data_IF_027148353782
#
_entry.id   IF_027148353782
#
_cell.length_a   1.000
_cell.length_b   1.000
_cell.length_c   1.000
_cell.angle_alpha   90.00
_cell.angle_beta   90.00
_cell.angle_gamma   90.00
#
_symmetry.space_group_name_H-M   'P 1'
#
loop_
_entity.id
_entity.type
_entity.pdbx_description
1 polymer ?
#
# COMPACT_ATOMS: atom_id res chain seq x y z
N UNK A 1 3.04 3.11 -23.17
CA UNK A 1 3.90 2.86 -21.70
C UNK A 1 2.61 1.43 -20.80
N UNK A 2 1.40 1.86 -20.98
CA UNK A 2 0.45 0.70 -21.25
C UNK A 2 0.67 -0.67 -21.62
N UNK A 3 0.87 -0.69 -22.67
CA UNK A 3 1.17 -1.66 -23.61
C UNK A 3 2.68 -2.41 -22.60
N UNK A 4 3.49 -1.54 -22.74
CA UNK A 4 4.95 -2.22 -21.77
C UNK A 4 4.00 -2.54 -20.25
N UNK A 5 3.44 -2.09 -19.82
CA UNK A 5 2.84 -3.23 -18.45
C UNK A 5 2.19 -4.42 -18.82
N UNK A 6 1.40 -4.12 -19.39
CA UNK A 6 0.80 -5.53 -19.95
C UNK A 6 1.69 -6.60 -20.47
N UNK A 7 2.73 -6.13 -21.28
CA UNK A 7 3.98 -7.41 -21.90
C UNK A 7 4.26 -7.55 -20.53
N UNK A 8 5.01 -6.69 -19.50
CA UNK A 8 5.79 -6.89 -18.51
C UNK A 8 4.93 -8.40 -17.70
N UNK A 9 3.75 -8.04 -17.40
CA UNK A 9 2.60 -8.86 -16.77
C UNK A 9 2.50 -9.75 -17.38
N UNK A 10 2.34 -10.35 -18.82
CA UNK A 10 2.82 -11.46 -19.25
C UNK A 10 3.83 -12.71 -19.09
N UNK A 11 4.85 -11.65 -19.23
CA UNK A 11 6.31 -11.99 -19.19
C UNK A 11 6.61 -12.41 -17.63
N UNK A 12 6.12 -12.26 -16.66
CA UNK A 12 6.20 -12.15 -14.91
C UNK A 12 5.34 -13.57 -14.89
N UNK A 13 4.24 -13.96 -15.64
CA UNK A 13 3.76 -15.01 -15.34
C UNK A 13 4.23 -16.32 -16.49
N UNK A 14 5.21 -15.64 -17.32
CA UNK A 14 5.87 -16.52 -18.03
C UNK A 14 6.83 -17.38 -17.23
N UNK A 15 7.70 -16.55 -16.34
CA UNK A 15 8.95 -16.72 -15.85
C UNK A 15 8.89 -16.96 -14.06
N UNK A 16 7.78 -16.02 -13.47
CA UNK A 16 8.08 -15.95 -11.97
C UNK A 16 6.32 -16.27 -11.60
N UNK A 17 5.59 -17.59 -11.76
CA UNK A 17 4.11 -18.04 -11.59
C UNK A 17 3.78 -17.98 -10.13
N UNK A 18 4.98 -17.98 -9.29
CA UNK A 18 4.29 -18.51 -8.16
C UNK A 18 4.59 -16.97 -7.36
N UNK A 19 5.47 -15.99 -8.06
CA UNK A 19 5.71 -14.98 -7.18
C UNK A 19 4.14 -14.35 -7.72
N UNK A 20 3.94 -14.06 -9.40
CA UNK A 20 2.74 -13.43 -9.39
C UNK A 20 1.69 -14.25 -8.94
N UNK A 21 1.32 -15.03 -8.44
CA UNK A 21 0.43 -16.09 -7.89
C UNK A 21 0.60 -15.83 -6.49
N UNK A 22 1.50 -15.33 -5.43
CA UNK A 22 1.44 -14.85 -4.17
C UNK A 22 1.40 -13.71 -4.34
N UNK A 23 1.72 -12.36 -5.30
CA UNK A 23 1.15 -11.52 -5.21
C UNK A 23 -0.63 -11.06 -5.46
N UNK A 24 -1.07 -11.76 -6.25
CA UNK A 24 -2.57 -11.94 -6.36
C UNK A 24 -3.16 -12.23 -5.25
N UNK A 25 -2.99 -13.45 -4.52
CA UNK A 25 -3.48 -13.85 -3.29
C UNK A 25 -3.08 -12.93 -2.33
N UNK A 26 -2.36 -12.53 -1.60
CA UNK A 26 -2.10 -11.18 -0.90
C UNK A 26 -2.78 -10.17 -1.66
N UNK A 27 -3.25 -9.94 -2.71
CA UNK A 27 -4.21 -8.50 -3.41
C UNK A 27 -5.48 -8.90 -2.47
N UNK A 28 -5.99 -10.29 -2.90
CA UNK A 28 -7.25 -10.92 -2.83
C UNK A 28 -7.25 -10.59 -1.09
N UNK A 29 -6.79 -10.82 -0.57
CA UNK A 29 -6.45 -10.60 1.04
C UNK A 29 -7.04 -9.40 1.31
N UNK A 30 -6.30 -8.14 0.40
CA UNK A 30 -6.59 -6.82 0.62
C UNK A 30 -7.80 -6.58 0.51
N UNK A 31 -8.55 -6.94 -0.14
CA UNK A 31 -9.75 -6.50 -1.21
C UNK A 31 -10.89 -6.94 0.05
N UNK A 32 -10.39 -7.70 1.13
CA UNK A 32 -11.47 -8.21 2.14
C UNK A 32 -10.94 -7.61 3.29
N UNK A 33 -10.18 -6.58 3.40
CA UNK A 33 -9.28 -6.02 3.98
C UNK A 33 -8.75 -6.72 5.53
N UNK A 34 -7.79 -7.68 4.93
CA UNK A 34 -7.16 -8.51 5.42
C UNK A 34 -5.96 -8.45 5.64
N UNK A 35 -5.22 -8.37 6.96
CA UNK A 35 -4.04 -7.72 6.65
C UNK A 35 -2.86 -8.63 7.36
N UNK A 36 -2.44 -9.72 6.54
CA UNK A 36 -1.39 -10.93 7.26
C UNK A 36 0.15 -10.49 6.31
N UNK A 37 1.12 -10.36 7.33
CA UNK A 37 2.31 -9.89 7.00
C UNK A 37 3.15 -11.18 7.00
N UNK A 38 3.37 -12.28 5.61
CA UNK A 38 4.18 -12.94 5.71
C UNK A 38 4.52 -13.24 4.44
N UNK A 39 5.00 -12.12 3.59
CA UNK A 39 5.87 -12.09 2.49
C UNK A 39 7.50 -12.46 2.85
N UNK A 40 8.09 -12.59 1.78
CA UNK A 40 9.87 -12.60 2.00
C UNK A 40 10.56 -11.52 2.69
N UNK A 41 9.77 -10.24 2.32
CA UNK A 41 10.45 -8.99 2.21
C UNK A 41 9.70 -8.45 3.56
N UNK A 42 8.71 -8.77 3.93
CA UNK A 42 8.26 -7.93 4.70
C UNK A 42 9.54 -7.97 6.25
N UNK A 43 9.22 -7.28 6.88
CA UNK A 43 10.33 -6.48 7.69
C UNK A 43 9.99 -7.24 9.34
N UNK A 44 8.93 -7.27 9.96
CA UNK A 44 8.21 -8.09 10.24
C UNK A 44 6.98 -8.98 10.25
N UNK A 45 7.13 -10.66 10.09
CA UNK A 45 6.29 -10.96 10.18
C UNK A 45 5.18 -11.61 11.36
N UNK A 46 4.10 -11.47 10.68
CA UNK A 46 2.67 -12.16 11.65
C UNK A 46 2.27 -13.45 11.76
N UNK A 47 1.54 -14.05 12.48
CA UNK A 47 1.45 -15.29 12.69
C UNK A 47 -0.30 -15.33 12.55
N UNK A 48 -0.69 -13.91 13.08
CA UNK A 48 -2.26 -13.82 12.76
C UNK A 48 -2.48 -12.72 11.80
N UNK A 49 -3.83 -12.98 10.97
CA UNK A 49 -4.37 -11.57 10.52
C UNK A 49 -5.19 -10.65 11.03
N UNK A 50 -5.12 -9.12 11.05
CA UNK A 50 -6.02 -8.63 11.44
C UNK A 50 -7.20 -9.00 10.37
N UNK A 51 -8.30 -8.48 10.55
CA UNK A 51 -9.48 -8.56 9.96
C UNK A 51 -10.55 -7.35 10.39
N UNK A 52 -10.95 -6.40 9.01
CA UNK A 52 -11.96 -5.49 9.40
C UNK A 52 -12.72 -5.42 8.70
N UNK A 53 -13.79 -5.63 8.98
CA UNK A 53 -15.78 -5.71 8.20
C UNK A 53 -15.85 -4.83 7.65
N UNK A 54 -15.55 -3.35 7.89
CA UNK A 54 -15.51 -2.09 7.38
C UNK A 54 -14.71 -1.77 6.97
N UNK A 55 -14.32 -0.03 8.30
CA UNK A 55 -13.34 0.90 8.22
C UNK A 55 -12.28 0.65 8.47
N UNK A 56 -11.09 0.79 7.95
CA UNK A 56 -9.80 -0.18 8.24
C UNK A 56 -9.32 1.31 9.43
N UNK A 57 -8.90 0.11 10.89
CA UNK A 57 -8.32 1.03 11.58
C UNK A 57 -6.52 0.81 11.60
N UNK A 58 -6.26 2.10 10.99
CA UNK A 58 -4.74 2.24 10.73
C UNK A 58 -3.90 2.39 11.86
N UNK A 59 -4.54 2.47 13.30
CA UNK A 59 -3.30 1.76 14.29
C UNK A 59 -3.87 0.79 15.53
N UNK A 60 -4.44 -0.15 14.63
CA UNK A 60 -5.15 -1.69 15.52
C UNK A 60 -3.90 -1.83 15.70
N UNK A 61 -3.68 -1.91 17.23
CA UNK A 61 -2.37 -3.19 17.94
C UNK A 61 -2.78 -4.24 18.22
N UNK A 62 -1.94 -5.28 17.48
CA UNK A 62 -2.39 -6.51 17.33
C UNK A 62 -1.52 -7.37 18.55
N UNK A 63 -1.99 -8.01 19.37
CA UNK A 63 -1.17 -8.44 20.65
C UNK A 63 -0.01 -7.30 21.20
N UNK A 64 -0.91 -6.39 21.48
CA UNK A 64 -0.23 -5.27 22.37
C UNK A 64 0.99 -5.08 21.53
N UNK A 65 1.76 -5.62 20.28
CA UNK A 65 2.58 -5.23 19.65
C UNK A 65 2.72 -3.66 18.30
N UNK A 66 3.06 -3.15 19.49
CA UNK A 66 3.12 -1.86 17.89
C UNK A 66 4.03 -2.25 16.81
N UNK A 67 4.87 -3.03 16.70
CA UNK A 67 5.20 -3.69 15.14
C UNK A 67 4.21 -3.52 14.04
N UNK A 68 2.69 -4.40 14.43
CA UNK A 68 2.20 -4.81 13.66
C UNK A 68 1.59 -3.31 12.93
N UNK A 69 1.51 -2.36 13.90
CA UNK A 69 0.96 -0.81 13.40
C UNK A 69 2.41 -0.11 12.66
N UNK A 70 3.60 -0.54 12.51
CA UNK A 70 4.32 0.07 11.94
C UNK A 70 4.06 -0.51 10.75
N UNK A 71 3.95 -1.80 10.40
CA UNK A 71 4.32 -3.21 9.09
C UNK A 71 2.90 -2.36 8.13
N UNK A 72 1.83 -2.27 8.88
CA UNK A 72 0.78 -1.77 8.57
C UNK A 72 0.78 -0.54 7.69
N UNK A 73 1.75 0.60 8.59
CA UNK A 73 1.42 1.53 7.97
C UNK A 73 3.26 1.99 6.73
N UNK A 74 3.14 1.16 6.80
CA UNK A 74 4.55 0.88 5.97
C UNK A 74 4.12 1.20 4.29
N UNK A 75 2.89 0.44 4.41
CA UNK A 75 1.83 0.20 3.19
C UNK A 75 2.59 -0.43 2.23
N UNK A 76 3.94 -1.65 2.41
CA UNK A 76 4.28 -2.13 0.92
C UNK A 76 3.65 -3.16 0.57
N UNK A 77 2.53 -3.84 1.21
CA UNK A 77 1.66 -4.51 0.74
C UNK A 77 0.62 -3.60 -0.47
N UNK A 78 0.61 -2.63 -0.37
CA UNK A 78 -0.09 -1.89 -1.50
C UNK A 78 0.73 -2.21 -3.18
N UNK A 79 1.96 -2.47 -2.96
CA UNK A 79 2.71 -3.20 -4.39
C UNK A 79 2.05 -4.40 -5.13
N UNK A 80 1.60 -5.25 -3.65
CA UNK A 80 0.79 -6.66 -4.82
C UNK A 80 -0.72 -5.90 -5.16
N UNK A 81 -1.34 -4.78 -4.75
CA UNK A 81 -2.40 -4.73 -4.96
C UNK A 81 -2.17 -3.88 -6.68
N UNK A 82 -1.15 -3.14 -6.99
CA UNK A 82 -0.62 -2.62 -8.33
C UNK A 82 -0.11 -3.60 -9.03
N UNK A 83 0.45 -4.46 -8.22
CA UNK A 83 1.09 -5.79 -9.23
C UNK A 83 -0.07 -6.77 -9.86
N UNK A 84 -1.04 -7.01 -8.91
CA UNK A 84 -2.26 -7.78 -9.20
C UNK A 84 -2.97 -7.04 -10.32
N UNK A 85 -3.21 -5.89 -10.31
CA UNK A 85 -3.64 -5.00 -11.43
C UNK A 85 -2.91 -5.15 -12.55
N UNK A 86 -1.81 -5.24 -12.66
CA UNK A 86 -0.61 -5.60 -13.61
C UNK A 86 -0.87 -6.25 -14.12
N UNK A 87 -1.03 -7.52 -13.36
CA UNK A 87 -0.96 -9.08 -14.04
C UNK A 87 -2.31 -9.42 -14.56
N UNK A 88 -3.36 -8.93 -13.97
CA UNK A 88 -4.88 -9.17 -14.10
C UNK A 88 -5.70 -8.35 -15.43
N UNK A 89 -5.42 -7.46 -15.06
CA UNK A 89 -5.81 -6.11 -15.54
C UNK A 89 -7.79 -5.80 -15.02
N UNK A 90 -7.59 -6.66 -14.02
CA UNK A 90 -8.80 -6.79 -12.85
C UNK A 90 -8.80 -5.32 -11.85
N UNK A 91 -9.94 -4.46 -12.45
CA UNK A 91 -9.71 -2.98 -12.00
C UNK A 91 -10.17 -2.56 -10.39
N UNK A 92 -10.48 -3.94 -9.66
CA UNK A 92 -10.65 -4.23 -8.74
C UNK A 92 -9.56 -3.96 -7.62
N UNK A 93 -8.16 -4.44 -7.94
CA UNK A 93 -6.95 -3.96 -7.25
C UNK A 93 -6.82 -2.58 -7.21
N UNK A 94 -6.64 -1.69 -8.65
CA UNK A 94 -6.88 -0.70 -8.48
C UNK A 94 -8.12 0.28 -7.68
N UNK A 95 -9.07 0.12 -7.87
CA UNK A 95 -9.42 0.56 -6.46
C UNK A 95 -9.74 0.39 -5.61
N UNK A 96 -9.23 -0.75 -4.94
CA UNK A 96 -8.80 -0.95 -3.57
C UNK A 96 -7.68 -0.01 -3.24
N UNK A 97 -6.66 0.01 -3.80
CA UNK A 97 -5.55 0.66 -3.65
C UNK A 97 -5.69 2.63 -3.52
N UNK A 98 -6.41 2.94 -4.39
CA UNK A 98 -7.34 4.06 -4.51
C UNK A 98 -7.67 4.27 -2.92
N UNK A 99 -9.21 3.58 -2.57
CA UNK A 99 -9.39 3.24 -1.55
C UNK A 99 -8.97 3.88 0.09
N UNK A 100 -8.13 2.83 -0.42
CA UNK A 100 -6.79 2.63 1.22
C UNK A 100 -6.29 3.67 1.18
N UNK A 101 -5.93 4.31 0.00
CA UNK A 101 -4.86 5.66 -0.06
C UNK A 101 -5.78 6.43 0.50
N UNK A 102 -7.09 7.21 0.05
CA UNK A 102 -8.05 7.99 0.36
C UNK A 102 -8.22 8.01 1.42
N UNK A 103 -8.89 6.55 1.95
CA UNK A 103 -8.86 6.17 3.77
C UNK A 103 -7.67 6.63 4.50
N UNK A 104 -6.57 6.14 4.08
CA UNK A 104 -5.17 6.37 5.09
C UNK A 104 -5.32 8.10 5.09
N UNK A 105 -5.06 8.64 4.52
CA UNK A 105 -5.08 10.30 3.48
C UNK A 105 -6.25 10.92 4.66
N UNK A 106 -6.84 10.29 4.90
CA UNK A 106 -8.41 11.09 6.00
C UNK A 106 -8.18 10.95 7.17
N UNK A 107 -7.88 9.83 7.32
CA UNK A 107 -7.82 9.21 9.07
C UNK A 107 -6.62 9.68 9.59
N UNK A 108 -5.32 9.23 8.70
CA UNK A 108 -3.78 9.78 9.37
C UNK A 108 -3.37 11.02 9.23
N UNK A 109 -3.95 12.37 9.18
CA UNK A 109 -3.10 13.36 9.19
C UNK A 109 -1.66 13.58 9.96
N UNK A 110 -0.99 13.94 8.88
CA UNK A 110 0.45 14.24 9.71
C UNK A 110 0.00 16.05 10.73
N UNK A 111 0.63 15.70 11.91
CA UNK A 111 0.38 16.69 12.89
C UNK A 111 1.91 17.05 13.65
N UNK A 112 2.44 18.31 13.29
CA UNK A 112 3.60 18.40 13.97
C UNK A 112 3.91 18.18 15.68
N UNK A 113 4.94 17.38 15.67
CA UNK A 113 5.02 17.61 16.87
C UNK A 113 4.45 16.25 18.08
N UNK A 114 3.22 15.80 17.24
CA UNK A 114 2.41 15.10 17.75
C UNK A 114 3.48 13.17 17.83
N UNK A 115 2.94 12.47 18.58
CA UNK A 115 3.40 11.01 19.25
C UNK A 115 2.31 10.16 18.07
N UNK A 116 1.98 10.45 16.42
CA UNK A 116 1.62 10.17 16.01
C UNK A 116 2.56 8.36 15.84
N UNK A 117 2.26 6.87 16.21
CA UNK A 117 2.55 5.98 15.42
C UNK A 117 2.62 5.73 14.29
N UNK A 118 1.64 6.17 13.35
CA UNK A 118 1.83 6.44 11.59
C UNK A 118 2.42 6.77 11.30
N UNK A 119 3.24 8.16 11.60
CA UNK A 119 3.96 8.73 10.89
C UNK A 119 5.67 8.71 11.92
N UNK A 120 6.22 7.65 12.26
CA UNK A 120 7.39 7.49 12.59
C UNK A 120 8.67 7.73 11.10
N UNK A 121 9.39 8.47 11.01
CA UNK A 121 10.56 8.88 10.04
C UNK A 121 10.65 7.74 9.38
N UNK A 122 11.01 6.68 9.64
CA UNK A 122 11.24 5.45 8.92
C UNK A 122 10.10 4.64 8.04
N UNK A 123 9.06 4.86 8.97
CA UNK A 123 7.68 4.56 7.96
C UNK A 123 7.57 5.69 7.22
N UNK A 124 7.36 6.92 7.29
CA UNK A 124 7.45 7.88 6.34
C UNK A 124 8.43 7.72 5.35
N UNK A 125 8.96 7.82 5.18
CA UNK A 125 10.40 7.01 4.23
C UNK A 125 10.25 5.98 3.29
N UNK A 126 9.73 5.20 4.17
CA UNK A 126 9.40 3.48 3.43
C UNK A 126 8.03 3.54 2.77
N UNK A 127 7.37 4.64 2.85
CA UNK A 127 5.81 4.36 2.65
C UNK A 127 5.42 4.95 2.04
N UNK A 128 6.69 6.36 1.51
CA UNK A 128 6.10 7.26 0.28
C UNK A 128 7.13 6.27 -0.70
N UNK A 129 8.33 5.67 -1.16
CA UNK A 129 8.63 4.73 -1.82
C UNK A 129 8.07 3.46 -2.16
N UNK A 130 7.47 3.24 -1.21
CA UNK A 130 6.38 2.08 -1.62
C UNK A 130 4.62 2.80 -2.33
N UNK A 131 4.05 3.96 -2.16
CA UNK A 131 3.60 4.68 -2.61
C UNK A 131 3.43 4.83 -3.99
N UNK A 132 5.11 5.54 -4.58
CA UNK A 132 5.03 5.71 -5.77
C UNK A 132 5.11 4.25 -6.22
N UNK A 133 5.43 3.26 -6.04
CA UNK A 133 5.41 1.90 -7.05
C UNK A 133 4.65 1.31 -7.01
N UNK A 134 3.65 1.45 -6.18
CA UNK A 134 2.12 0.65 -6.25
C UNK A 134 1.31 1.69 -7.02
N UNK A 135 1.38 2.91 -6.97
CA UNK A 135 0.65 3.86 -7.44
C UNK A 135 0.86 3.60 -9.39
N UNK A 136 2.30 3.76 -9.62
CA UNK A 136 3.00 3.69 -10.79
C UNK A 136 2.37 2.52 -12.00
N UNK A 137 2.03 1.48 -10.94
CA UNK A 137 1.18 -0.14 -11.30
C UNK A 137 -0.01 0.40 -12.02
N UNK A 138 -0.85 0.79 -11.41
CA UNK A 138 -1.90 1.68 -11.54
C UNK A 138 -1.95 2.96 -12.08
N UNK A 139 -1.39 3.62 -12.97
CA UNK A 139 -0.97 5.07 -13.40
C UNK A 139 -2.29 4.87 -14.98
N UNK A 140 -2.38 3.51 -14.86
CA UNK A 140 -3.11 3.93 -16.22
C UNK A 140 -5.26 3.29 -16.02
N UNK A 141 -5.01 3.22 -15.03
CA UNK A 141 -6.27 2.67 -14.35
C UNK A 141 -7.30 3.88 -14.32
N UNK A 142 -8.61 3.50 -14.95
CA UNK A 142 -9.68 4.83 -14.73
C UNK A 142 -9.74 5.42 -13.34
N UNK A 143 -9.57 4.42 -12.30
CA UNK A 143 -9.90 4.80 -10.76
C UNK A 143 -8.80 5.72 -10.47
N UNK A 144 -7.94 5.52 -10.81
CA UNK A 144 -6.55 7.28 -10.50
C UNK A 144 -7.06 7.75 -11.58
N UNK A 145 -8.14 8.82 -10.83
CA UNK A 145 -8.54 10.10 -11.69
C UNK A 145 -7.55 11.28 -11.29
N UNK A 146 -7.69 12.41 -11.95
CA UNK A 146 -6.91 13.65 -11.47
C UNK A 146 -7.17 14.02 -10.00
N UNK A 147 -8.27 13.88 -9.47
CA UNK A 147 -8.16 14.22 -7.77
C UNK A 147 -7.51 13.20 -7.21
N UNK A 148 -7.86 11.91 -7.72
CA UNK A 148 -6.58 10.88 -7.15
C UNK A 148 -5.32 11.22 -6.56
N UNK A 149 -5.03 11.72 -8.53
CA UNK A 149 -3.75 12.07 -8.58
C UNK A 149 -3.06 12.81 -7.74
N UNK A 150 -4.03 14.39 -7.24
CA UNK A 150 -3.82 15.45 -6.84
C UNK A 150 -3.82 15.13 -5.20
N UNK A 151 -4.30 14.28 -4.80
CA UNK A 151 -4.43 13.84 -3.68
C UNK A 151 -3.66 13.35 -2.93
N UNK A 152 -2.99 12.02 -4.00
CA UNK A 152 -1.53 11.33 -4.01
C UNK A 152 -0.63 12.04 -3.66
N UNK A 153 -0.30 13.30 -4.69
CA UNK A 153 0.77 13.98 -4.51
C UNK A 153 0.78 14.91 -3.76
N UNK A 154 0.12 15.77 -3.27
CA UNK A 154 -0.26 16.19 -1.58
C UNK A 154 0.17 15.46 -0.47
N UNK A 155 -0.18 13.82 -0.21
CA UNK A 155 0.29 13.07 0.48
C UNK A 155 2.01 12.95 0.74
N UNK A 156 2.38 13.20 -0.79
CA UNK A 156 4.08 12.52 -1.01
C UNK A 156 4.50 14.17 -0.73
N UNK A 157 4.06 15.20 -0.96
CA UNK A 157 4.26 16.47 0.03
C UNK A 157 4.68 16.47 0.84
N UNK A 158 3.81 16.07 1.82
CA UNK A 158 3.55 15.94 3.25
C UNK A 158 4.65 14.88 4.00
N UNK A 159 4.72 13.82 2.95
CA UNK A 159 5.45 12.97 3.52
C UNK A 159 7.37 13.25 3.16
N UNK A 160 7.43 14.57 2.46
CA UNK A 160 8.62 15.01 2.31
C UNK A 160 8.82 16.03 2.88
N UNK A 161 7.79 16.96 3.61
CA UNK A 161 7.57 18.03 4.83
C UNK A 161 8.11 16.88 5.58
N UNK A 162 7.20 16.47 6.50
CA UNK A 162 7.31 15.43 7.71
C UNK A 162 9.05 15.06 7.66
N UNK A 163 10.41 14.67 6.67
CA UNK A 163 10.95 14.13 6.50
C UNK A 163 12.48 15.00 6.88
N UNK A 164 12.23 16.14 6.34
CA UNK A 164 12.51 17.74 6.14
C UNK A 164 12.91 18.24 6.96
N UNK A 165 11.43 18.18 8.00
CA UNK A 165 11.34 18.58 9.36
C UNK A 165 11.86 18.46 10.71
N UNK A 166 12.21 16.83 10.72
CA UNK A 166 12.04 15.91 11.77
C UNK A 166 12.94 13.98 11.27
N UNK A 167 14.06 14.66 10.47
CA UNK A 167 14.84 14.38 10.12
C UNK A 167 15.62 12.71 11.30
#
# INVERSE_FOLDING_TARGET
EEERIKRCGRLCREYWPDECRLAVETADQLLDHTFLFQLPWDMEQTQEPARFSGDIDWKYVLHEDNEFVFQMNRHRFWICLGQAYGLTGHERYAKELVYQLLDWLDKEPWVKDSENLTWRTLDAGLRADYWVRAMALCAYSPSVTEEVGARFLEGLEIHGRRLFENP
#
